data_IF_942905635640
#
_entry.id   IF_942905635640
#
_cell.length_a   1.000
_cell.length_b   1.000
_cell.length_c   1.000
_cell.angle_alpha   90.00
_cell.angle_beta   90.00
_cell.angle_gamma   90.00
#
_symmetry.space_group_name_H-M   'P 1'
#
loop_
_entity.id
_entity.type
_entity.pdbx_description
1 polymer ?
#
# COMPACT_ATOMS: atom_id res chain seq x y z
N UNK A 1 4.94 -13.67 13.15
CA UNK A 1 4.27 -12.76 11.48
C UNK A 1 3.43 -11.64 12.43
N UNK A 2 3.79 -9.99 11.73
CA UNK A 2 2.98 -9.13 12.07
C UNK A 2 1.88 -8.74 11.31
N UNK A 3 1.43 -7.89 11.82
CA UNK A 3 0.14 -7.72 11.23
C UNK A 3 0.53 -7.46 9.29
N UNK A 4 1.70 -5.93 9.64
CA UNK A 4 2.10 -5.68 8.33
C UNK A 4 2.60 -7.29 7.50
N UNK A 5 3.43 -8.12 8.05
CA UNK A 5 3.67 -8.43 6.74
C UNK A 5 2.32 -9.65 6.53
N UNK A 6 1.27 -9.83 7.24
CA UNK A 6 0.13 -10.47 6.79
C UNK A 6 -0.76 -9.78 6.15
N UNK A 7 -0.48 -8.42 6.01
CA UNK A 7 -1.32 -7.67 5.09
C UNK A 7 -0.33 -7.81 3.63
N UNK A 8 0.89 -7.96 4.12
CA UNK A 8 1.97 -7.95 2.35
C UNK A 8 1.46 -9.05 1.69
N UNK A 9 1.43 -10.28 2.50
CA UNK A 9 1.25 -11.83 2.11
C UNK A 9 -0.35 -11.29 1.40
N UNK A 10 -1.27 -11.00 1.54
CA UNK A 10 -2.36 -10.79 1.49
C UNK A 10 -2.44 -9.99 -0.15
N UNK A 11 -2.05 -9.40 0.13
CA UNK A 11 -1.65 -7.79 -1.18
C UNK A 11 -1.16 -8.87 -2.33
N UNK A 12 0.28 -9.84 -1.58
CA UNK A 12 0.44 -10.50 -3.05
C UNK A 12 0.09 -12.01 -3.40
N UNK A 13 -1.18 -12.16 -2.50
CA UNK A 13 -1.85 -13.12 -3.46
C UNK A 13 -3.09 -12.90 -4.16
N UNK A 14 -3.48 -12.03 -3.21
CA UNK A 14 -4.60 -11.52 -4.31
C UNK A 14 -4.28 -10.35 -5.61
N UNK A 15 -3.39 -9.53 -5.26
CA UNK A 15 -2.89 -8.58 -6.30
C UNK A 15 -2.25 -9.07 -7.30
N UNK A 16 -2.04 -9.56 -8.17
CA UNK A 16 -0.80 -10.44 -9.12
C UNK A 16 -0.94 -9.16 -10.39
N UNK A 17 -1.50 -8.11 -10.60
CA UNK A 17 -1.11 -7.35 -11.50
C UNK A 17 -0.51 -6.34 -11.39
N UNK A 18 0.92 -6.16 -10.21
CA UNK A 18 1.97 -5.82 -10.15
C UNK A 18 2.94 -6.04 -11.45
N UNK A 19 3.43 -5.22 -11.65
CA UNK A 19 4.47 -5.10 -12.74
C UNK A 19 6.27 -6.03 -12.51
N UNK A 20 5.87 -5.85 -11.30
CA UNK A 20 7.28 -6.84 -10.47
C UNK A 20 6.71 -7.70 -9.67
N UNK A 21 7.04 -9.48 -9.46
CA UNK A 21 6.92 -9.85 -8.36
C UNK A 21 7.49 -9.50 -7.22
N UNK A 22 7.95 -8.28 -6.73
CA UNK A 22 8.72 -7.73 -5.68
C UNK A 22 7.83 -6.84 -4.70
N UNK A 23 7.51 -7.50 -3.72
CA UNK A 23 6.65 -6.46 -2.85
C UNK A 23 7.34 -6.19 -1.48
N UNK A 24 7.87 -5.30 -0.82
CA UNK A 24 8.78 -5.28 0.17
C UNK A 24 8.18 -4.92 1.09
N UNK A 25 8.45 -5.23 2.50
CA UNK A 25 8.04 -4.80 3.49
C UNK A 25 9.18 -4.03 4.47
N UNK A 26 9.09 -2.33 4.49
CA UNK A 26 9.32 -1.29 4.84
C UNK A 26 11.05 -1.53 4.75
N UNK A 27 11.20 -1.61 3.26
CA UNK A 27 12.42 -1.64 2.18
C UNK A 27 12.21 -0.72 1.15
N UNK A 28 11.91 0.70 1.28
CA UNK A 28 11.86 1.47 -0.17
C UNK A 28 13.03 1.56 -1.04
N UNK A 29 13.12 0.83 -1.35
CA UNK A 29 14.72 0.59 -2.87
C UNK A 29 14.15 1.51 -4.01
N UNK A 30 14.82 2.49 -4.46
CA UNK A 30 14.94 3.58 -5.43
C UNK A 30 15.29 2.36 -6.91
N UNK A 31 14.96 1.39 -6.81
CA UNK A 31 15.12 0.15 -8.15
C UNK A 31 14.41 0.25 -8.87
N UNK A 32 14.50 0.50 -10.18
CA UNK A 32 12.70 0.55 -10.87
C UNK A 32 11.80 -1.17 -10.58
N UNK A 33 10.76 -0.62 -10.47
CA UNK A 33 9.89 -1.37 -10.44
C UNK A 33 9.58 -2.14 -9.02
N UNK A 34 9.89 -1.85 -8.06
CA UNK A 34 10.26 -1.62 -6.84
C UNK A 34 9.12 -1.15 -6.21
N UNK A 35 8.33 -2.44 -5.32
CA UNK A 35 7.27 -2.20 -4.48
C UNK A 35 7.06 -2.17 -3.03
N UNK A 36 6.68 -1.50 -2.11
CA UNK A 36 6.75 -2.10 -1.22
C UNK A 36 5.46 -1.48 0.06
N UNK A 37 5.36 -2.32 0.75
CA UNK A 37 4.17 -1.72 1.96
C UNK A 37 5.06 -1.33 3.05
N UNK A 38 4.52 -0.13 3.42
CA UNK A 38 5.60 0.42 4.63
C UNK A 38 4.48 0.73 5.61
N UNK A 39 4.61 0.77 6.86
CA UNK A 39 4.65 1.24 8.29
C UNK A 39 4.30 2.75 7.95
N UNK A 40 3.27 3.22 9.12
CA UNK A 40 2.94 4.81 8.99
C UNK A 40 2.90 5.10 10.39
N UNK A 41 3.71 6.16 11.19
CA UNK A 41 3.65 6.06 12.36
C UNK A 41 2.20 6.58 12.99
N UNK A 42 1.71 6.22 14.14
CA UNK A 42 0.70 6.71 14.84
C UNK A 42 -0.21 5.59 15.44
N UNK A 43 -0.97 5.63 16.07
CA UNK A 43 -1.37 4.53 16.82
C UNK A 43 -2.63 3.95 16.66
N UNK A 44 -2.42 2.57 17.00
CA UNK A 44 -3.21 1.50 16.48
C UNK A 44 -4.73 1.46 16.89
N UNK A 45 -4.82 1.65 18.10
CA UNK A 45 -6.06 1.65 18.85
C UNK A 45 -6.73 3.75 18.89
N UNK A 46 -7.95 3.16 17.76
CA UNK A 46 -8.85 4.40 17.51
C UNK A 46 -9.78 5.11 18.81
N UNK A 47 -9.96 3.65 19.35
CA UNK A 47 -11.12 4.07 20.38
C UNK A 47 -11.27 2.69 21.38
N UNK A 48 -11.74 3.04 22.27
CA UNK A 48 -11.88 1.89 23.97
C UNK A 48 -13.19 2.10 24.36
N UNK A 49 -14.04 1.36 24.42
CA UNK A 49 -14.72 0.83 24.95
C UNK A 49 -15.00 0.64 26.77
N UNK A 50 -16.19 0.56 27.03
CA UNK A 50 -16.22 0.53 28.50
C UNK A 50 -16.03 -1.12 28.95
N UNK A 51 -16.17 -1.83 28.20
CA UNK A 51 -16.19 -3.52 27.86
C UNK A 51 -14.98 -4.15 28.27
N UNK A 52 -14.01 -2.81 27.77
CA UNK A 52 -12.52 -3.59 27.21
C UNK A 52 -12.30 -3.80 26.28
N UNK A 53 -13.61 -3.55 25.04
CA UNK A 53 -13.09 -3.98 23.83
C UNK A 53 -12.34 -2.86 23.45
N UNK A 54 -11.93 -2.90 22.07
CA UNK A 54 -11.08 -1.59 21.53
C UNK A 54 -11.79 -1.84 20.17
N UNK A 55 -11.27 -0.42 19.45
CA UNK A 55 -11.25 -0.48 17.66
C UNK A 55 -10.46 -0.38 17.27
N UNK A 56 -9.40 -0.66 16.30
CA UNK A 56 -8.31 -0.86 16.05
C UNK A 56 -8.42 -0.55 14.38
N UNK A 57 -7.01 0.09 14.51
CA UNK A 57 -6.91 0.85 12.98
C UNK A 57 -5.37 0.37 12.65
N UNK A 58 -4.79 -0.06 11.45
CA UNK A 58 -3.91 -0.30 10.91
C UNK A 58 -3.36 0.73 9.70
N UNK A 59 -2.51 1.68 10.00
CA UNK A 59 -2.07 2.30 8.47
C UNK A 59 -1.10 1.89 7.94
N UNK A 60 -0.74 2.28 6.88
CA UNK A 60 0.03 1.81 5.86
C UNK A 60 0.21 2.78 4.59
N UNK A 61 1.38 2.41 3.89
CA UNK A 61 1.98 3.15 2.51
C UNK A 61 2.22 2.28 1.92
N UNK A 62 1.70 2.25 0.47
CA UNK A 62 2.20 1.42 -0.33
C UNK A 62 3.49 2.83 -1.42
N UNK A 63 4.17 2.47 -1.71
CA UNK A 63 5.16 2.79 -3.05
C UNK A 63 5.67 2.10 -3.93
N UNK A 64 5.46 2.72 -5.15
CA UNK A 64 5.70 1.74 -6.17
C UNK A 64 6.85 3.08 -7.03
N UNK A 65 8.21 2.56 -7.17
CA UNK A 65 9.26 3.41 -8.04
C UNK A 65 9.01 3.05 -9.34
N UNK A 66 9.08 3.67 -10.26
CA UNK A 66 9.00 3.62 -11.55
C UNK A 66 9.89 4.24 -12.44
N UNK A 67 9.73 3.73 -13.73
CA UNK A 67 10.76 5.32 -14.60
C UNK A 67 10.44 5.83 -14.59
N UNK A 68 10.89 7.42 -14.94
CA UNK A 68 10.45 8.67 -15.13
C UNK A 68 11.17 9.44 -15.78
N UNK A 69 10.41 9.81 -16.85
CA UNK A 69 11.39 10.94 -17.68
C UNK A 69 10.78 12.51 -18.15
N UNK A 70 11.34 13.72 -17.95
CA UNK A 70 11.33 14.96 -18.28
C UNK A 70 10.14 14.82 -19.77
N UNK A 71 10.90 14.38 -20.76
CA UNK A 71 10.45 14.13 -21.96
C UNK A 71 9.74 13.64 -22.49
N UNK A 72 9.40 12.71 -21.71
CA UNK A 72 8.57 11.50 -22.31
C UNK A 72 7.31 10.91 -21.56
N UNK A 73 6.56 11.63 -21.85
CA UNK A 73 5.28 11.64 -20.83
C UNK A 73 4.55 10.06 -20.66
N UNK A 74 4.98 9.01 -21.79
CA UNK A 74 4.51 7.67 -21.83
C UNK A 74 4.82 7.14 -20.33
N UNK A 75 6.15 7.06 -20.15
CA UNK A 75 6.25 6.40 -18.87
C UNK A 75 5.27 7.15 -17.58
N UNK A 76 5.56 8.04 -17.64
CA UNK A 76 4.69 8.85 -16.08
C UNK A 76 3.16 8.25 -16.56
N UNK A 77 2.65 8.53 -17.74
CA UNK A 77 0.82 8.03 -17.90
C UNK A 77 1.25 6.44 -17.77
N UNK A 78 2.11 5.77 -17.80
CA UNK A 78 2.03 4.16 -17.42
C UNK A 78 2.06 4.25 -15.68
N UNK A 79 2.90 4.82 -15.03
CA UNK A 79 3.07 4.45 -13.82
C UNK A 79 2.09 5.39 -13.10
N UNK A 80 1.54 6.10 -13.39
CA UNK A 80 -0.23 6.89 -12.77
C UNK A 80 -1.07 5.48 -13.59
N UNK A 81 -1.04 4.65 -14.37
CA UNK A 81 -2.11 4.28 -14.37
C UNK A 81 -2.37 2.65 -13.87
N UNK A 82 -0.90 2.74 -13.35
CA UNK A 82 -0.56 1.25 -12.67
C UNK A 82 -1.21 1.66 -10.92
N UNK A 83 -0.67 2.82 -10.59
CA UNK A 83 -0.99 3.15 -9.34
C UNK A 83 -2.69 3.66 -8.93
N UNK A 84 -3.06 3.99 -10.00
CA UNK A 84 -4.59 4.22 -10.61
C UNK A 84 -5.29 2.45 -9.87
N UNK A 85 -4.96 1.93 -10.82
CA UNK A 85 -5.38 0.04 -10.93
C UNK A 85 -5.14 -0.39 -9.63
N UNK A 86 -3.97 -0.33 -8.92
CA UNK A 86 -4.04 -0.61 -7.56
C UNK A 86 -5.14 0.00 -6.32
N UNK A 87 -5.12 0.91 -6.92
CA UNK A 87 -6.21 1.91 -5.92
C UNK A 87 -7.47 1.54 -6.29
N UNK A 88 -8.28 1.27 -7.26
CA UNK A 88 -9.37 0.68 -7.94
C UNK A 88 -9.35 -1.04 -7.44
N UNK A 89 -8.47 -1.82 -7.35
CA UNK A 89 -8.55 -3.00 -6.75
C UNK A 89 -8.71 -3.01 -5.17
N UNK A 90 -7.87 -2.09 -4.52
CA UNK A 90 -8.65 -2.22 -3.17
C UNK A 90 -10.17 -1.63 -2.94
N UNK A 91 -10.82 -0.59 -3.84
CA UNK A 91 -12.15 -0.73 -3.93
C UNK A 91 -13.25 -1.71 -4.02
N UNK A 92 -12.67 -2.65 -5.17
CA UNK A 92 -13.42 -3.74 -5.55
C UNK A 92 -13.09 -4.90 -4.98
N UNK A 93 -12.09 -4.99 -4.23
CA UNK A 93 -11.81 -6.37 -3.67
C UNK A 93 -12.80 -6.59 -2.76
N UNK A 94 -13.05 -7.86 -2.91
CA UNK A 94 -14.04 -8.44 -1.52
C UNK A 94 -13.46 -8.85 -0.92
N UNK A 95 -12.34 -10.06 -0.59
CA UNK A 95 -11.55 -10.59 -0.23
C UNK A 95 -10.77 -9.73 0.91
N UNK A 96 -10.68 -9.97 2.53
CA UNK A 96 -9.97 -9.23 3.38
C UNK A 96 -8.98 -9.78 4.03
N UNK A 97 -7.60 -9.22 4.70
CA UNK A 97 -6.78 -9.93 4.99
C UNK A 97 -7.46 -10.73 6.22
N UNK A 98 -6.28 -11.63 6.79
CA UNK A 98 -6.54 -12.52 7.91
C UNK A 98 -5.56 -11.94 8.80
N UNK A 99 -5.50 -11.42 10.12
CA UNK A 99 -5.32 -11.58 10.59
C UNK A 99 -5.06 -12.14 12.04
N UNK A 100 -5.90 -13.74 12.39
CA UNK A 100 -6.47 -13.98 13.14
C UNK A 100 -7.58 -14.18 13.73
N UNK A 101 -7.35 -15.20 14.42
CA UNK A 101 -8.77 -15.35 14.86
C UNK A 101 -9.38 -14.36 16.07
N UNK A 102 -8.50 -13.46 17.09
CA UNK A 102 -8.51 -13.00 17.70
C UNK A 102 -8.44 -11.42 17.07
N UNK A 103 -8.41 -10.76 15.91
CA UNK A 103 -8.25 -9.97 15.01
C UNK A 103 -9.14 -10.12 14.07
N UNK A 104 -10.21 -9.86 13.43
CA UNK A 104 -11.20 -10.10 12.89
C UNK A 104 -11.07 -9.05 11.60
N UNK A 105 -10.61 -8.65 10.73
CA UNK A 105 -10.68 -7.48 9.83
C UNK A 105 -12.26 -7.18 9.35
N UNK A 106 -12.65 -5.53 9.79
CA UNK A 106 -13.79 -5.56 9.27
C UNK A 106 -13.88 -4.98 7.91
N UNK A 107 -12.71 -4.33 7.80
CA UNK A 107 -12.83 -3.12 6.62
C UNK A 107 -10.82 -3.04 6.15
N UNK A 108 -11.06 -2.56 4.59
CA UNK A 108 -9.64 -2.37 4.22
C UNK A 108 -10.01 -0.79 3.09
N UNK A 109 -9.33 -0.15 3.16
CA UNK A 109 -9.70 1.30 2.21
C UNK A 109 -8.47 2.23 2.28
N UNK A 110 -8.21 2.47 0.96
CA UNK A 110 -7.24 3.47 0.78
C UNK A 110 -7.59 5.41 1.16
N UNK A 111 -7.21 5.89 1.80
CA UNK A 111 -7.18 6.83 2.43
C UNK A 111 -6.78 8.37 1.80
N UNK A 112 -5.49 7.82 0.78
CA UNK A 112 -5.59 8.51 -0.10
C UNK A 112 -4.95 7.91 -1.43
N UNK A 113 -5.76 8.58 -2.37
CA UNK A 113 -5.94 7.64 -3.65
C UNK A 113 -5.26 8.17 -4.30
N UNK A 114 -4.85 10.00 -4.30
CA UNK A 114 -3.89 10.43 -5.22
C UNK A 114 -2.94 10.62 -4.51
N UNK A 115 -1.68 10.03 -4.88
CA UNK A 115 -0.25 9.86 -4.61
C UNK A 115 0.39 10.83 -4.57
N UNK A 116 1.58 10.50 -3.38
CA UNK A 116 2.37 11.54 -3.32
C UNK A 116 3.79 11.09 -4.71
N UNK A 117 4.56 11.75 -4.87
CA UNK A 117 5.04 11.76 -5.73
C UNK A 117 6.51 12.18 -5.57
N UNK A 118 7.39 11.97 -5.19
CA UNK A 118 8.75 12.06 -5.60
C UNK A 118 9.88 11.28 -6.51
N UNK A 119 10.62 12.70 -7.46
CA UNK A 119 10.86 12.69 -8.27
C UNK A 119 12.65 12.79 -8.14
N UNK A 120 13.36 11.19 -8.47
CA UNK A 120 14.92 11.76 -8.90
C UNK A 120 15.19 11.83 -10.21
N UNK A 121 15.33 12.86 -10.67
CA UNK A 121 16.14 12.93 -11.99
C UNK A 121 17.17 12.29 -11.84
N UNK A 122 18.36 12.68 -12.05
CA UNK A 122 19.53 12.01 -11.69
C UNK A 122 19.67 10.43 -12.05
N UNK A 123 18.68 9.87 -11.62
CA UNK A 123 18.34 8.65 -11.60
C UNK A 123 17.13 7.98 -12.30
N UNK A 124 16.36 9.71 -13.09
CA UNK A 124 15.46 8.72 -13.80
C UNK A 124 14.02 8.04 -13.35
N UNK A 125 13.83 8.25 -12.38
CA UNK A 125 12.83 7.09 -11.17
C UNK A 125 11.95 8.44 -10.58
N UNK A 126 10.83 7.91 -10.13
CA UNK A 126 9.90 8.64 -9.57
C UNK A 126 9.49 7.23 -8.22
N UNK A 127 8.87 7.64 -7.27
CA UNK A 127 8.17 6.91 -6.20
C UNK A 127 7.17 7.43 -6.41
N UNK A 128 6.03 6.76 -6.57
CA UNK A 128 4.23 6.63 -6.05
C UNK A 128 3.93 6.29 -4.84
N UNK A 129 3.46 6.85 -3.79
CA UNK A 129 3.14 6.82 -2.39
C UNK A 129 1.45 6.86 -2.27
N UNK A 130 0.71 5.99 -1.82
CA UNK A 130 -0.51 6.00 -1.71
C UNK A 130 -0.49 5.24 -0.44
N UNK A 131 -1.44 5.97 0.67
CA UNK A 131 -1.94 5.27 2.30
C UNK A 131 -3.42 4.61 2.28
N UNK A 132 -3.49 3.94 3.02
CA UNK A 132 -4.66 2.92 3.34
C UNK A 132 -4.60 2.92 5.10
N UNK A 133 -5.63 2.01 5.32
CA UNK A 133 -6.00 1.17 6.58
C UNK A 133 -6.31 0.06 6.97
N UNK A 134 -6.93 -0.23 7.50
CA UNK A 134 -7.32 -1.61 7.84
C UNK A 134 -7.94 -1.69 9.13
N UNK A 135 -8.88 -2.02 9.66
CA UNK A 135 -10.20 -1.71 10.07
C UNK A 135 -10.11 -3.15 11.16
N UNK A 136 -9.83 -3.43 12.47
CA UNK A 136 -10.22 -4.49 13.21
C UNK A 136 -10.22 -4.57 14.57
#
# INVERSE_FOLDING_TARGET
MNLYDQLTDWIKTNYTSLSSDWLYFNAIRMDIGSNSVNSVSGSMITEKYMDGSTENELTFAIALVRLYSAEMSDDNVNAINEVSNLVEWFKTETTLPDFGTDKVVNSIEITQDIPDIVIDQDAGLCKYQIQGKVQF
#
